data_IF_472383415047
#
_entry.id   IF_472383415047
#
_cell.length_a   1.000
_cell.length_b   1.000
_cell.length_c   1.000
_cell.angle_alpha   90.00
_cell.angle_beta   90.00
_cell.angle_gamma   90.00
#
_symmetry.space_group_name_H-M   'P 1'
#
loop_
_entity.id
_entity.type
_entity.pdbx_description
1 polymer ?
#
# COMPACT_ATOMS: atom_id res chain seq x y z
N UNK A 1 17.21 -10.06 -15.88
CA UNK A 1 16.47 -10.81 -15.37
C UNK A 1 15.99 -12.19 -16.29
N UNK A 2 15.86 -13.52 -15.46
CA UNK A 2 15.52 -14.26 -16.73
C UNK A 2 13.84 -15.16 -16.45
N UNK A 3 13.60 -15.76 -17.44
CA UNK A 3 11.95 -16.44 -17.06
C UNK A 3 11.97 -17.45 -16.64
N UNK A 4 11.00 -18.39 -16.21
CA UNK A 4 10.84 -19.52 -15.79
C UNK A 4 11.68 -20.77 -16.29
N UNK A 5 12.22 -20.49 -17.34
CA UNK A 5 12.64 -21.01 -18.59
C UNK A 5 13.96 -20.99 -18.66
N UNK A 6 14.95 -19.98 -18.34
CA UNK A 6 16.01 -19.43 -18.07
C UNK A 6 16.47 -18.58 -19.21
N UNK A 7 15.46 -17.72 -20.33
CA UNK A 7 15.54 -17.00 -20.83
C UNK A 7 15.87 -15.94 -20.62
N UNK A 8 16.83 -15.03 -20.78
CA UNK A 8 17.21 -13.92 -20.70
C UNK A 8 15.92 -12.80 -20.92
N UNK A 9 15.31 -12.29 -20.34
CA UNK A 9 14.36 -11.29 -20.19
C UNK A 9 14.58 -9.70 -20.05
N UNK A 10 15.82 -9.62 -19.17
CA UNK A 10 16.59 -8.34 -18.95
C UNK A 10 18.30 -8.49 -18.82
N UNK A 11 18.60 -7.73 -19.76
CA UNK A 11 20.29 -7.31 -19.42
C UNK A 11 20.49 -6.13 -19.05
N UNK A 12 21.70 -6.02 -18.11
CA UNK A 12 21.76 -4.78 -17.44
C UNK A 12 23.28 -4.27 -17.41
N UNK A 13 24.01 -3.63 -17.81
CA UNK A 13 24.87 -3.01 -17.03
C UNK A 13 25.17 -1.23 -16.30
N UNK A 14 25.95 -1.49 -15.28
CA UNK A 14 25.79 -0.15 -14.78
C UNK A 14 26.71 0.79 -15.52
N UNK A 15 25.89 1.83 -15.74
CA UNK A 15 25.92 3.14 -16.81
C UNK A 15 26.53 4.26 -15.86
N UNK A 16 26.08 4.28 -14.79
CA UNK A 16 26.64 5.12 -13.93
C UNK A 16 26.44 5.14 -12.21
N UNK A 17 27.83 5.69 -11.41
CA UNK A 17 27.25 5.51 -10.42
C UNK A 17 27.61 7.31 -9.74
N UNK A 18 26.73 7.48 -9.10
CA UNK A 18 26.96 8.93 -8.64
C UNK A 18 26.52 8.99 -6.55
N UNK A 19 27.52 8.83 -5.99
CA UNK A 19 27.53 8.36 -4.70
C UNK A 19 26.56 7.12 -4.37
N UNK A 20 25.24 6.78 -3.92
CA UNK A 20 24.81 5.70 -3.64
C UNK A 20 23.86 5.50 -4.65
N UNK A 21 23.86 5.93 -5.99
CA UNK A 21 22.86 5.99 -7.01
C UNK A 21 23.81 5.65 -7.93
N UNK A 22 23.17 3.94 -8.24
CA UNK A 22 23.13 3.71 -9.42
C UNK A 22 22.54 3.54 -10.63
N UNK A 23 22.72 3.84 -11.41
CA UNK A 23 22.24 3.86 -12.80
C UNK A 23 22.23 2.89 -13.98
N UNK A 24 21.51 1.90 -14.06
CA UNK A 24 21.75 0.87 -14.89
C UNK A 24 21.32 1.10 -16.43
N UNK A 25 22.22 0.47 -17.27
CA UNK A 25 21.23 0.84 -18.35
C UNK A 25 20.65 -1.05 -18.81
N UNK A 26 19.55 -0.92 -18.83
CA UNK A 26 18.71 -1.86 -19.10
C UNK A 26 18.44 -2.31 -20.34
N UNK A 27 19.26 -3.27 -20.98
CA UNK A 27 18.43 -3.78 -22.13
C UNK A 27 16.96 -4.63 -22.21
N UNK A 28 15.78 -4.60 -22.43
CA UNK A 28 15.20 -5.62 -22.70
C UNK A 28 15.52 -6.62 -24.08
N UNK A 29 15.93 -7.67 -23.84
CA UNK A 29 16.20 -8.58 -24.51
C UNK A 29 14.90 -9.75 -25.48
N UNK A 30 13.73 -9.15 -25.09
CA UNK A 30 12.59 -10.07 -25.85
C UNK A 30 12.82 -9.49 -27.58
N UNK A 31 13.50 -10.02 -28.62
CA UNK A 31 13.00 -10.19 -29.52
C UNK A 31 11.27 -9.88 -30.03
N UNK A 32 10.76 -8.82 -29.80
CA UNK A 32 9.26 -9.00 -30.82
C UNK A 32 9.32 -8.44 -32.18
N UNK A 33 9.52 -9.11 -32.61
CA UNK A 33 9.40 -9.03 -35.04
C UNK A 33 10.99 -8.34 -35.13
N UNK A 34 11.73 -8.14 -34.79
CA UNK A 34 12.89 -8.26 -35.35
C UNK A 34 13.11 -6.74 -34.88
N UNK A 35 12.13 -5.69 -34.60
CA UNK A 35 12.09 -4.46 -34.10
C UNK A 35 12.79 -4.25 -32.88
N UNK A 36 14.06 -3.24 -32.48
CA UNK A 36 14.69 -2.83 -31.52
C UNK A 36 14.01 -2.51 -30.44
N UNK A 37 13.19 -2.59 -29.44
CA UNK A 37 12.57 -1.80 -28.77
C UNK A 37 13.56 -0.49 -27.89
N UNK A 38 12.87 0.51 -27.73
CA UNK A 38 13.44 1.97 -27.42
C UNK A 38 14.12 1.42 -26.10
N UNK A 39 15.31 2.25 -25.89
CA UNK A 39 16.14 1.29 -24.38
C UNK A 39 15.38 2.50 -23.76
N UNK A 40 14.36 1.67 -22.58
CA UNK A 40 14.14 2.27 -21.84
C UNK A 40 15.29 2.42 -20.46
N UNK A 41 15.34 3.48 -19.94
CA UNK A 41 16.93 3.92 -19.29
C UNK A 41 16.04 3.74 -17.72
N UNK A 42 15.60 2.43 -17.19
CA UNK A 42 15.17 1.68 -15.86
C UNK A 42 15.96 2.38 -14.74
N UNK A 43 15.99 3.82 -13.95
CA UNK A 43 16.85 4.36 -12.76
C UNK A 43 16.29 3.24 -12.01
N UNK A 44 16.82 1.70 -11.48
CA UNK A 44 17.05 1.02 -10.37
C UNK A 44 17.97 1.53 -9.47
N UNK A 45 16.64 2.20 -8.14
CA UNK A 45 17.57 1.89 -6.96
C UNK A 45 17.82 1.47 -5.84
N UNK A 46 18.79 0.69 -5.60
CA UNK A 46 19.13 0.10 -4.89
C UNK A 46 18.13 0.20 -3.11
N UNK A 47 17.26 -0.81 -3.05
CA UNK A 47 16.24 -0.22 -1.89
C UNK A 47 17.15 -1.00 -0.58
N UNK A 48 18.16 -1.22 -0.82
CA UNK A 48 19.33 -1.03 0.69
C UNK A 48 19.67 -0.02 1.27
N UNK A 49 19.39 0.71 0.15
CA UNK A 49 19.78 2.48 0.85
C UNK A 49 19.44 3.13 2.13
N UNK A 50 20.15 3.42 3.21
CA UNK A 50 19.39 4.24 4.38
C UNK A 50 18.61 4.92 3.76
N UNK A 51 17.80 5.52 4.55
CA UNK A 51 16.91 6.46 4.18
C UNK A 51 16.56 6.81 5.21
N UNK A 52 15.57 8.12 5.22
CA UNK A 52 14.72 8.81 6.28
C UNK A 52 13.81 7.98 7.20
N UNK A 53 12.98 8.95 8.24
CA UNK A 53 11.99 7.53 9.13
C UNK A 53 11.05 7.99 7.71
N UNK A 54 10.44 8.86 7.28
CA UNK A 54 9.66 9.04 6.01
C UNK A 54 10.01 7.80 4.88
N UNK A 55 10.58 7.88 4.87
CA UNK A 55 11.14 6.99 3.39
C UNK A 55 10.30 5.75 3.59
N UNK A 56 11.46 5.06 5.29
CA UNK A 56 10.80 3.73 5.68
C UNK A 56 9.48 3.72 5.69
N UNK A 57 9.17 4.51 6.64
CA UNK A 57 6.92 4.83 6.84
C UNK A 57 6.23 4.74 5.39
N UNK A 58 6.47 5.35 4.66
CA UNK A 58 5.86 4.95 2.96
C UNK A 58 5.97 3.39 2.39
N UNK A 59 7.08 3.19 2.79
CA UNK A 59 8.20 1.73 2.45
C UNK A 59 7.12 0.66 2.63
N UNK A 60 6.95 0.49 4.03
CA UNK A 60 6.24 -0.32 5.12
C UNK A 60 4.83 -0.11 4.87
N UNK A 61 4.24 0.32 4.27
CA UNK A 61 2.40 0.21 3.94
C UNK A 61 1.98 1.69 4.75
N UNK A 62 2.60 2.53 5.08
CA UNK A 62 2.75 3.60 6.52
C UNK A 62 2.26 3.12 7.49
N UNK A 63 3.35 2.33 7.96
CA UNK A 63 3.33 1.26 9.73
C UNK A 63 3.40 2.99 10.43
N UNK A 64 3.12 2.22 11.58
CA UNK A 64 3.46 3.30 12.68
C UNK A 64 4.81 3.46 13.13
N UNK A 65 5.11 4.28 12.98
CA UNK A 65 6.28 5.27 13.26
C UNK A 65 7.17 4.75 14.61
N UNK A 66 6.35 4.96 15.22
CA UNK A 66 7.07 4.25 17.10
C UNK A 66 7.54 2.63 16.72
N UNK A 67 6.77 1.95 15.67
CA UNK A 67 6.68 0.81 15.47
C UNK A 67 8.07 0.46 14.61
N UNK A 68 8.25 1.20 13.69
CA UNK A 68 9.48 1.55 12.55
C UNK A 68 10.92 1.81 13.85
N UNK A 69 10.63 2.96 14.69
CA UNK A 69 11.77 3.12 15.39
C UNK A 69 12.12 1.49 16.44
N UNK A 70 10.98 0.86 16.57
CA UNK A 70 11.57 -0.08 17.89
C UNK A 70 11.73 -0.89 17.05
N UNK A 71 11.71 -1.36 15.77
CA UNK A 71 12.06 -2.24 14.73
C UNK A 71 13.84 -2.13 14.98
N UNK A 72 14.32 -1.01 14.05
CA UNK A 72 15.40 -0.40 13.68
C UNK A 72 15.90 -0.48 15.40
N UNK A 73 15.46 -0.61 16.46
CA UNK A 73 16.58 -0.36 17.58
C UNK A 73 16.70 -1.47 17.90
N UNK A 74 15.51 -2.46 17.97
CA UNK A 74 15.88 -3.99 18.28
C UNK A 74 16.26 -4.79 16.68
N UNK A 75 16.97 -4.43 15.74
CA UNK A 75 17.21 -5.16 15.18
C UNK A 75 16.82 -6.14 14.00
N UNK A 76 15.44 -5.89 14.29
CA UNK A 76 14.31 -6.85 13.80
C UNK A 76 14.58 -7.21 12.08
N UNK A 77 14.67 -6.08 11.68
CA UNK A 77 14.70 -5.98 10.06
C UNK A 77 16.27 -5.71 9.28
N UNK A 78 16.60 -6.90 8.46
CA UNK A 78 17.44 -6.27 7.71
C UNK A 78 17.68 -5.30 6.87
N UNK A 79 19.12 -4.64 6.83
CA UNK A 79 18.43 -3.29 5.88
C UNK A 79 18.01 -2.18 6.41
N UNK A 80 17.12 -2.21 7.40
CA UNK A 80 16.51 -0.85 8.00
C UNK A 80 17.41 -0.07 8.71
N UNK A 81 17.98 0.76 8.06
CA UNK A 81 19.04 2.08 8.14
C UNK A 81 18.12 3.04 8.03
N UNK A 82 18.14 3.47 9.02
CA UNK A 82 17.30 5.01 9.53
C UNK A 82 18.25 6.49 9.58
N UNK A 83 18.76 6.88 8.31
CA UNK A 83 19.37 8.02 8.48
C UNK A 83 19.03 9.23 9.03
N UNK A 84 17.59 9.62 9.74
CA UNK A 84 17.09 10.79 10.02
C UNK A 84 15.57 10.49 10.68
N UNK A 85 15.95 10.51 12.06
CA UNK A 85 14.45 10.00 12.89
C UNK A 85 13.01 11.80 13.14
N UNK A 86 13.21 11.76 12.05
CA UNK A 86 12.28 13.45 12.03
C UNK A 86 11.29 12.65 10.57
N UNK A 87 9.95 12.78 11.25
CA UNK A 87 9.24 13.10 10.67
C UNK A 87 8.62 14.54 10.38
N UNK A 88 8.28 14.83 9.36
CA UNK A 88 7.86 16.42 9.21
C UNK A 88 6.13 16.13 9.26
N UNK A 89 5.66 16.20 10.79
CA UNK A 89 4.61 15.98 10.97
C UNK A 89 3.86 14.93 10.78
N UNK A 90 2.55 14.98 10.24
CA UNK A 90 1.90 13.66 10.57
C UNK A 90 1.61 13.71 8.79
N UNK A 91 1.79 11.88 8.79
CA UNK A 91 1.05 11.81 7.19
C UNK A 91 -0.01 11.93 6.63
N UNK A 92 -0.35 12.55 5.70
CA UNK A 92 -1.51 13.43 5.21
C UNK A 92 -2.72 11.79 4.56
N UNK A 93 -2.12 10.87 3.75
CA UNK A 93 -2.30 9.94 3.49
C UNK A 93 -2.65 9.08 4.73
N UNK A 94 -1.98 9.15 5.63
CA UNK A 94 -2.48 8.03 7.12
C UNK A 94 -3.80 9.06 8.08
N UNK A 95 -3.82 10.23 7.31
CA UNK A 95 -5.06 10.91 7.86
C UNK A 95 -5.89 10.74 7.50
N UNK A 96 -5.90 10.72 6.40
CA UNK A 96 -7.26 10.46 5.20
C UNK A 96 -7.59 8.99 5.30
N UNK A 97 -6.54 8.15 4.96
CA UNK A 97 -6.97 6.63 5.27
C UNK A 97 -6.96 6.21 6.27
N UNK A 98 -6.74 6.21 7.66
CA UNK A 98 -6.90 5.60 9.09
C UNK A 98 -8.30 6.61 9.78
N UNK A 99 -9.22 5.42 9.19
CA UNK A 99 -10.75 5.85 9.62
C UNK A 99 -10.53 5.06 11.64
N UNK A 100 -10.47 6.19 12.17
CA UNK A 100 -10.90 6.53 13.52
C UNK A 100 -12.36 5.98 13.58
N UNK A 101 -12.52 4.61 14.62
CA UNK A 101 -13.98 4.29 14.97
C UNK A 101 -14.11 5.88 16.35
N UNK A 102 -14.97 6.60 16.32
CA UNK A 102 -15.74 7.24 17.47
C UNK A 102 -16.35 6.18 18.09
N UNK A 103 -16.33 6.17 19.36
CA UNK A 103 -17.38 5.51 20.18
C UNK A 103 -18.85 6.13 19.57
N UNK A 104 -19.67 5.08 19.74
CA UNK A 104 -21.26 5.63 19.63
C UNK A 104 -21.45 6.59 20.82
N UNK A 105 -22.70 6.96 20.97
CA UNK A 105 -23.00 7.82 22.20
C UNK A 105 -23.29 7.11 23.39
N UNK A 106 -22.45 7.34 24.23
CA UNK A 106 -22.83 6.57 25.53
C UNK A 106 -23.82 6.06 26.47
N UNK A 107 -24.99 6.90 25.98
CA UNK A 107 -26.14 7.20 26.59
C UNK A 107 -27.20 6.67 25.62
N UNK A 108 -27.96 5.40 25.60
CA UNK A 108 -28.56 4.66 25.33
C UNK A 108 -29.94 4.96 25.55
N UNK A 109 -30.84 5.97 25.75
CA UNK A 109 -32.24 5.51 26.16
C UNK A 109 -33.32 4.68 25.68
N UNK A 110 -33.53 3.65 26.66
CA UNK A 110 -34.22 2.93 26.27
C UNK A 110 -36.08 3.26 26.23
N UNK A 111 -36.98 2.06 25.33
CA UNK A 111 -37.94 2.73 25.53
C UNK A 111 -38.60 1.81 26.86
N UNK A 112 -39.47 2.36 27.55
CA UNK A 112 -40.24 1.60 29.25
C UNK A 112 -41.50 0.82 28.48
N UNK A 113 -42.38 1.25 28.00
CA UNK A 113 -43.43 0.50 27.37
C UNK A 113 -43.80 -0.14 25.80
N UNK A 114 -45.04 -0.87 26.17
CA UNK A 114 -45.02 -2.11 24.71
C UNK A 114 -45.25 -0.88 23.65
N UNK A 115 -44.50 -1.19 22.74
CA UNK A 115 -44.78 -0.43 21.52
C UNK A 115 -44.59 1.34 21.12
N UNK A 116 -44.00 1.44 22.12
CA UNK A 116 -43.37 2.60 21.91
C UNK A 116 -42.49 3.20 21.05
N UNK A 117 -42.02 2.38 20.45
CA UNK A 117 -40.84 2.86 19.55
C UNK A 117 -41.58 1.56 18.44
N UNK A 118 -41.55 1.42 17.19
CA UNK A 118 -41.05 0.76 16.15
C UNK A 118 -40.25 1.30 14.53
N UNK A 119 -39.59 0.78 15.04
CA UNK A 119 -38.66 0.46 13.31
C UNK A 119 -39.13 -0.29 12.85
N UNK A 120 -39.28 0.09 11.62
CA UNK A 120 -39.58 -0.31 10.24
C UNK A 120 -38.42 0.02 9.00
N UNK A 121 -37.58 -0.95 8.83
CA UNK A 121 -37.31 -0.95 7.45
C UNK A 121 -37.36 -1.27 6.28
N UNK A 122 -36.84 -1.07 5.56
CA UNK A 122 -37.11 -0.77 4.08
C UNK A 122 -36.39 -1.78 3.18
N UNK A 123 -36.30 -3.19 2.94
CA UNK A 123 -35.27 -3.48 2.30
C UNK A 123 -35.51 -3.54 0.81
N UNK A 124 -34.54 -3.13 -0.22
CA UNK A 124 -33.99 -3.48 -1.60
C UNK A 124 -35.15 -4.56 -2.34
N UNK A 125 -35.50 -4.57 -3.75
CA UNK A 125 -36.28 -5.54 -4.09
C UNK A 125 -35.98 -6.63 -4.13
N UNK A 126 -36.42 -8.04 -3.56
CA UNK A 126 -36.79 -9.24 -3.39
C UNK A 126 -36.33 -9.91 -4.53
N UNK A 127 -35.15 -10.80 -4.60
CA UNK A 127 -34.58 -11.85 -5.04
C UNK A 127 -35.63 -12.37 -6.09
N UNK A 128 -36.54 -13.28 -5.46
CA UNK A 128 -37.61 -13.44 -5.89
C UNK A 128 -39.20 -12.77 -5.81
N UNK A 129 -39.95 -13.10 -6.78
CA UNK A 129 -41.37 -12.30 -6.87
C UNK A 129 -42.28 -12.98 -6.43
N UNK A 130 -43.44 -12.53 -5.42
CA UNK A 130 -44.25 -12.93 -4.90
C UNK A 130 -44.96 -13.54 -5.60
N UNK A 131 -46.12 -14.23 -5.57
CA UNK A 131 -46.89 -15.14 -6.14
C UNK A 131 -47.59 -14.34 -7.21
N UNK A 132 -47.72 -12.66 -6.89
CA UNK A 132 -48.72 -12.57 -8.01
C UNK A 132 -47.61 -11.52 -9.05
N UNK A 133 -46.83 -12.09 -8.34
CA UNK A 133 -45.50 -11.43 -9.81
C UNK A 133 -44.84 -10.52 -9.00
N UNK A 134 -45.10 -9.73 -7.65
CA UNK A 134 -44.46 -8.40 -7.19
C UNK A 134 -43.33 -8.45 -6.83
N UNK A 135 -42.34 -7.58 -6.93
CA UNK A 135 -40.91 -7.61 -6.37
C UNK A 135 -40.92 -6.20 -5.19
N UNK A 136 -40.79 -6.88 -4.35
CA UNK A 136 -40.93 -5.68 -3.11
C UNK A 136 -39.49 -5.65 -2.72
#
# INVERSE_FOLDING_TARGET
MRDRGGKLLLDGKLAKSIGHRKLYDVDVVDDIDGQRPPVAAIAGRDRNQPTDLEGWHRRLVHADVRRIERMAAKGLVDGLTITRKLLRGMCEDCILGKQDKAPFDDFVVHETELLERVHVDLWGQARTPSWSGAVY
#
